data_IF_979461854874
#
_entry.id   IF_979461854874
#
_cell.length_a   1.000
_cell.length_b   1.000
_cell.length_c   1.000
_cell.angle_alpha   90.00
_cell.angle_beta   90.00
_cell.angle_gamma   90.00
#
_symmetry.space_group_name_H-M   'P 1'
#
loop_
_entity.id
_entity.type
_entity.pdbx_description
1 polymer ?
#
# COMPACT_ATOMS: atom_id res chain seq x y z
N UNK A 1 -3.90 -10.34 -12.77
CA UNK A 1 -2.37 -11.98 -12.51
C UNK A 1 -2.86 -12.14 -11.21
N UNK A 2 -2.60 -12.10 -9.76
CA UNK A 2 -2.65 -13.12 -9.15
C UNK A 2 -3.64 -14.00 -9.42
N UNK A 3 -4.70 -13.53 -9.59
CA UNK A 3 -6.17 -14.55 -9.31
C UNK A 3 -5.96 -15.60 -10.53
N UNK A 4 -5.32 -15.09 -11.86
CA UNK A 4 -4.84 -16.32 -12.80
C UNK A 4 -4.08 -17.07 -12.48
N UNK A 5 -3.21 -16.67 -12.13
CA UNK A 5 -2.02 -17.21 -10.98
C UNK A 5 -2.45 -18.65 -10.36
N UNK A 6 -3.15 -18.39 -9.54
CA UNK A 6 -4.16 -19.16 -8.04
C UNK A 6 -4.61 -19.99 -9.25
N UNK A 7 -5.77 -19.71 -10.47
CA UNK A 7 -6.56 -20.25 -10.84
C UNK A 7 -5.77 -21.51 -11.92
N UNK A 8 -4.45 -21.13 -11.93
CA UNK A 8 -3.39 -22.11 -12.95
C UNK A 8 -3.08 -22.64 -12.17
N UNK A 9 -2.76 -22.59 -10.43
CA UNK A 9 -2.02 -23.39 -9.69
C UNK A 9 -3.33 -24.28 -9.06
N UNK A 10 -4.14 -24.15 -9.04
CA UNK A 10 -5.36 -25.03 -8.00
C UNK A 10 -6.53 -25.13 -9.12
N UNK A 11 -6.40 -26.03 -10.30
CA UNK A 11 -7.48 -26.57 -11.01
C UNK A 11 -8.86 -26.43 -10.28
N UNK A 12 -9.98 -26.10 -11.23
CA UNK A 12 -10.84 -26.06 -9.97
C UNK A 12 -11.34 -25.63 -9.42
N UNK A 13 -10.74 -24.15 -8.73
CA UNK A 13 -11.44 -23.45 -7.85
C UNK A 13 -11.05 -22.34 -8.68
N UNK A 14 -12.41 -21.24 -8.26
CA UNK A 14 -12.48 -20.12 -8.35
C UNK A 14 -11.87 -18.95 -7.71
N UNK A 15 -11.14 -18.10 -8.52
CA UNK A 15 -10.50 -16.69 -7.46
C UNK A 15 -10.92 -15.66 -7.96
N UNK A 16 -11.41 -14.66 -7.14
CA UNK A 16 -12.02 -13.35 -7.29
C UNK A 16 -10.73 -12.08 -6.43
N UNK A 17 -10.15 -11.71 -7.48
CA UNK A 17 -9.55 -10.23 -7.30
C UNK A 17 -9.65 -9.24 -6.88
N UNK A 18 -9.80 -8.84 -5.57
CA UNK A 18 -10.63 -7.16 -6.01
C UNK A 18 -9.64 -6.42 -5.53
N UNK A 19 -9.21 -5.30 -6.42
CA UNK A 19 -7.77 -4.56 -5.38
C UNK A 19 -8.74 -3.51 -5.30
N UNK A 20 -8.28 -2.78 -4.21
CA UNK A 20 -8.89 -2.10 -3.25
C UNK A 20 -7.84 -0.88 -2.59
N UNK A 21 -6.87 -1.05 -3.28
CA UNK A 21 -5.46 -0.39 -2.95
C UNK A 21 -5.75 1.38 -3.33
N UNK A 22 -5.60 2.41 -3.08
CA UNK A 22 -5.64 3.98 -3.52
C UNK A 22 -4.39 4.37 -3.19
N UNK A 23 -3.92 4.81 -4.26
CA UNK A 23 -2.95 5.95 -4.36
C UNK A 23 -2.29 6.56 -3.24
N UNK A 24 -1.56 6.60 -2.82
CA UNK A 24 -0.93 7.58 -1.48
C UNK A 24 -1.84 7.36 -0.29
N UNK A 25 -2.28 6.27 0.04
CA UNK A 25 -3.11 5.99 1.50
C UNK A 25 -2.24 5.59 2.16
N UNK A 26 -2.29 6.29 4.01
CA UNK A 26 -1.28 5.80 4.71
C UNK A 26 -1.85 5.02 5.22
N UNK A 27 -1.59 4.05 6.57
CA UNK A 27 -1.97 3.10 7.54
C UNK A 27 -3.06 3.29 8.17
N UNK A 28 -3.45 4.89 8.58
CA UNK A 28 -4.37 5.53 9.03
C UNK A 28 -5.52 5.48 8.25
N UNK A 29 -5.28 5.89 7.06
CA UNK A 29 -6.43 6.15 6.22
C UNK A 29 -6.98 4.52 5.44
N UNK A 30 -6.15 3.48 5.43
CA UNK A 30 -6.44 2.31 5.46
C UNK A 30 -7.17 1.13 6.31
N UNK A 31 -6.96 1.72 8.08
CA UNK A 31 -7.74 1.48 8.96
C UNK A 31 -9.24 2.03 8.92
N UNK A 32 -9.06 3.43 8.62
CA UNK A 32 -10.17 3.95 8.45
C UNK A 32 -11.24 3.53 7.87
N UNK A 33 -11.06 2.95 6.31
CA UNK A 33 -12.20 2.55 5.41
C UNK A 33 -12.32 1.09 5.17
N UNK A 34 -10.90 0.33 6.41
CA UNK A 34 -11.25 -1.49 6.13
C UNK A 34 -12.39 -1.87 6.89
N UNK A 35 -13.11 -1.25 7.85
CA UNK A 35 -14.65 -1.78 8.44
C UNK A 35 -15.45 -1.69 7.37
N UNK A 36 -15.69 -0.70 6.19
CA UNK A 36 -16.75 -0.37 5.21
C UNK A 36 -16.20 -1.32 4.37
N UNK A 37 -15.00 -1.65 3.61
CA UNK A 37 -14.59 -2.89 2.67
C UNK A 37 -14.78 -4.08 3.12
N UNK A 38 -14.26 -4.55 4.85
CA UNK A 38 -14.83 -5.70 4.99
C UNK A 38 -16.32 -6.13 4.88
N UNK A 39 -17.21 -4.86 5.23
CA UNK A 39 -18.55 -5.05 5.27
C UNK A 39 -19.56 -5.64 3.26
N UNK A 40 -18.81 -4.31 2.90
CA UNK A 40 -19.15 -4.83 1.43
C UNK A 40 -18.61 -6.02 0.68
N UNK A 41 -16.79 -6.07 0.75
CA UNK A 41 -16.73 -7.15 0.23
C UNK A 41 -16.73 -8.53 0.28
N UNK A 42 -16.69 -8.72 1.90
CA UNK A 42 -16.75 -9.61 2.57
C UNK A 42 -15.71 -11.01 1.92
N UNK A 43 -14.81 -10.28 1.97
CA UNK A 43 -13.11 -11.96 1.27
C UNK A 43 -13.13 -12.22 2.53
N UNK A 44 -12.75 -13.52 1.74
CA UNK A 44 -12.19 -14.76 2.29
C UNK A 44 -10.45 -14.56 2.76
N UNK A 45 -9.87 -13.77 2.16
CA UNK A 45 -8.49 -13.27 2.75
C UNK A 45 -8.12 -11.96 2.04
N UNK A 46 -7.66 -10.93 2.76
CA UNK A 46 -7.50 -9.54 2.77
C UNK A 46 -5.43 -9.76 2.65
N UNK A 47 -5.02 -9.32 1.98
CA UNK A 47 -3.90 -8.80 1.39
C UNK A 47 -3.38 -7.57 1.78
N UNK A 48 -2.26 -7.06 2.64
CA UNK A 48 -2.10 -6.15 3.30
C UNK A 48 -0.70 -5.56 3.00
N UNK A 49 -0.63 -4.50 1.97
CA UNK A 49 1.03 -3.97 1.80
C UNK A 49 1.06 -2.58 1.74
N UNK A 50 2.00 -2.01 2.77
CA UNK A 50 1.13 -0.73 3.88
C UNK A 50 2.46 -0.27 4.47
N UNK A 51 2.75 1.17 4.24
CA UNK A 51 3.73 1.74 5.50
C UNK A 51 4.46 2.84 4.17
N UNK A 52 4.16 2.34 2.86
CA UNK A 52 5.51 3.47 2.56
C UNK A 52 5.25 4.78 2.42
N UNK A 53 3.60 5.12 2.43
CA UNK A 53 3.34 6.30 2.82
C UNK A 53 3.29 6.96 3.93
N UNK A 54 3.11 6.24 4.71
CA UNK A 54 3.63 6.47 6.25
C UNK A 54 4.75 7.29 6.46
N UNK A 55 5.62 6.70 5.99
CA UNK A 55 7.44 7.14 6.35
C UNK A 55 7.88 8.47 5.60
N UNK A 56 6.82 8.05 3.80
CA UNK A 56 7.36 9.11 2.90
C UNK A 56 5.63 10.31 2.82
N UNK A 57 5.31 11.54 3.50
CA UNK A 57 4.21 12.09 2.93
C UNK A 57 4.38 12.51 1.21
N UNK A 58 5.88 12.82 0.68
CA UNK A 58 5.92 12.77 -0.86
C UNK A 58 5.02 11.77 -1.60
N UNK A 59 5.12 10.61 -1.46
CA UNK A 59 4.61 9.42 -1.82
C UNK A 59 2.57 10.10 -2.07
N UNK A 60 2.40 10.37 -0.88
CA UNK A 60 1.07 11.01 -0.89
C UNK A 60 0.99 12.20 -1.82
N UNK A 61 0.36 12.05 -2.74
CA UNK A 61 -0.19 12.61 -4.38
C UNK A 61 -0.61 13.97 -3.53
N UNK A 62 -1.55 14.31 -2.82
CA UNK A 62 -2.25 15.12 -2.05
C UNK A 62 -1.39 16.16 -1.07
N UNK A 63 -1.20 16.95 -1.38
CA UNK A 63 -0.22 17.92 -0.86
C UNK A 63 -1.24 17.95 0.61
N UNK A 64 -0.72 17.79 1.98
CA UNK A 64 -1.43 18.14 2.81
C UNK A 64 -1.76 19.63 3.06
N UNK A 65 -3.10 19.85 3.31
CA UNK A 65 -3.76 21.23 3.32
C UNK A 65 -2.55 21.53 4.02
N UNK A 66 -1.87 22.49 3.45
CA UNK A 66 -0.56 23.88 4.03
C UNK A 66 -1.99 24.28 5.34
N UNK A 67 -1.74 24.37 6.66
CA UNK A 67 -2.64 24.55 7.87
C UNK A 67 -3.43 25.74 6.98
N UNK A 68 -4.46 25.40 7.32
CA UNK A 68 -5.67 26.27 6.10
C UNK A 68 -5.79 27.50 7.06
N UNK A 69 -5.43 28.31 6.01
CA UNK A 69 -5.71 29.83 6.34
C UNK A 69 -7.58 29.80 6.17
N UNK A 70 -7.89 28.87 5.23
CA UNK A 70 -9.33 29.16 5.02
C UNK A 70 -10.37 27.75 6.62
N UNK A 71 -11.17 29.12 7.27
CA UNK A 71 -12.01 28.24 7.98
C UNK A 71 -12.34 26.79 8.15
N UNK A 72 -12.66 26.88 9.09
CA UNK A 72 -13.20 25.23 9.17
C UNK A 72 -14.12 24.70 8.81
N UNK A 73 -14.91 25.57 8.52
CA UNK A 73 -16.03 25.27 8.23
C UNK A 73 -16.50 25.69 6.69
N UNK A 74 -15.37 26.28 6.03
CA UNK A 74 -15.46 26.30 4.39
C UNK A 74 -14.51 24.93 3.75
N UNK A 75 -13.76 24.45 4.89
CA UNK A 75 -12.82 23.13 3.99
C UNK A 75 -13.72 22.04 4.21
N UNK A 76 -15.02 22.02 5.63
CA UNK A 76 -15.75 20.74 5.11
C UNK A 76 -17.00 21.05 4.03
N UNK A 77 -17.15 22.26 3.32
CA UNK A 77 -17.77 22.19 2.55
C UNK A 77 -17.79 21.25 1.67
N UNK A 78 -18.67 20.23 0.94
CA UNK A 78 -18.73 19.23 0.12
C UNK A 78 -17.99 20.02 -1.72
N UNK A 79 -18.75 21.75 -1.91
CA UNK A 79 -18.37 22.08 -2.89
C UNK A 79 -16.63 22.31 -2.77
N UNK A 80 -15.83 23.08 -1.91
CA UNK A 80 -14.65 23.07 -1.61
C UNK A 80 -14.01 22.22 -1.81
N UNK A 81 -14.06 20.85 -0.99
CA UNK A 81 -13.47 19.56 -1.63
C UNK A 81 -13.44 18.92 -3.26
N UNK A 82 -14.83 19.47 -3.82
CA UNK A 82 -14.64 19.15 -5.04
C UNK A 82 -13.90 20.06 -5.95
N UNK A 83 -13.83 21.57 -6.09
CA UNK A 83 -13.60 22.73 -6.27
C UNK A 83 -11.76 22.07 -6.09
N UNK A 84 -11.31 21.93 -4.87
CA UNK A 84 -10.29 21.52 -4.74
C UNK A 84 -9.48 20.42 -5.28
N UNK A 85 -9.96 18.96 -5.52
CA UNK A 85 -10.00 18.24 -5.82
C UNK A 85 -9.46 18.69 -7.52
N UNK A 86 -10.75 19.32 -8.10
CA UNK A 86 -10.57 19.76 -9.84
C UNK A 86 -9.04 20.30 -9.89
N UNK A 87 -8.74 21.17 -9.00
CA UNK A 87 -7.01 21.66 -8.77
C UNK A 87 -6.80 21.18 -8.97
N UNK A 88 -6.80 20.20 -7.62
CA UNK A 88 -5.58 19.10 -7.90
C UNK A 88 -5.11 18.15 -8.85
N UNK A 89 -6.39 17.63 -9.54
CA UNK A 89 -6.74 16.54 -10.48
C UNK A 89 -5.50 17.58 -11.92
N UNK A 90 -6.25 19.17 -12.06
CA UNK A 90 -5.32 19.60 -13.06
C UNK A 90 -4.03 20.22 -13.38
N UNK A 91 -3.72 19.34 -12.18
CA UNK A 91 -2.03 19.32 -11.89
C UNK A 91 -1.16 18.87 -13.08
N UNK A 92 -0.28 19.38 -13.85
CA UNK A 92 0.94 19.10 -14.76
C UNK A 92 1.64 17.73 -14.18
N UNK A 93 1.72 17.39 -13.24
CA UNK A 93 2.30 16.25 -12.09
C UNK A 93 1.11 15.29 -11.83
N UNK A 94 -0.14 15.36 -12.41
CA UNK A 94 -1.03 14.46 -12.67
C UNK A 94 -1.03 13.54 -13.91
N UNK A 95 -0.92 12.39 -13.80
CA UNK A 95 -0.86 11.40 -15.31
C UNK A 95 -2.08 10.28 -14.81
N UNK A 96 -2.82 10.05 -16.09
CA UNK A 96 -3.47 9.08 -16.06
C UNK A 96 -3.23 8.14 -16.57
N UNK A 97 -2.39 6.67 -15.69
CA UNK A 97 -2.18 5.40 -16.42
C UNK A 97 -3.17 4.10 -15.90
N UNK A 98 -3.38 3.65 -17.30
CA UNK A 98 -3.87 2.04 -17.08
C UNK A 98 -5.78 2.38 -16.46
N UNK A 99 -5.74 3.52 -16.41
CA UNK A 99 -7.27 3.63 -15.77
C UNK A 99 -6.87 4.36 -14.24
N UNK A 100 -5.90 4.58 -13.90
CA UNK A 100 -5.30 5.17 -12.40
C UNK A 100 -4.56 6.13 -12.40
N UNK A 101 -5.24 7.22 -11.76
CA UNK A 101 -4.52 8.23 -11.11
C UNK A 101 -3.49 8.39 -10.44
N UNK A 102 -2.42 8.66 -11.19
CA UNK A 102 -0.93 8.49 -10.34
C UNK A 102 -0.57 10.16 -10.25
N UNK A 103 -0.06 10.57 -9.49
CA UNK A 103 0.61 11.89 -8.98
C UNK A 103 2.18 11.35 -8.76
N UNK A 104 2.47 12.12 -10.25
CA UNK A 104 4.23 11.96 -10.23
C UNK A 104 5.03 13.10 -10.10
N UNK A 105 5.50 13.09 -8.60
CA UNK A 105 6.01 14.25 -8.21
C UNK A 105 7.59 13.63 -8.76
N UNK A 106 8.51 14.36 -9.78
CA UNK A 106 9.55 14.32 -10.52
C UNK A 106 10.59 14.04 -9.32
N UNK A 107 11.23 13.29 -9.06
CA UNK A 107 12.23 12.74 -7.75
C UNK A 107 11.69 12.33 -6.66
N UNK A 108 10.71 12.92 -5.86
CA UNK A 108 10.07 11.78 -5.19
C UNK A 108 10.65 10.72 -4.13
N UNK A 109 10.39 9.78 -5.82
CA UNK A 109 11.02 8.33 -5.48
C UNK A 109 12.25 8.06 -6.06
N UNK A 110 13.12 9.01 -6.70
CA UNK A 110 14.31 8.86 -6.64
C UNK A 110 15.05 8.73 -5.04
N UNK A 111 14.71 8.91 -4.21
CA UNK A 111 15.07 9.34 -3.00
C UNK A 111 14.88 7.90 -1.99
N UNK A 112 14.14 7.41 -2.20
CA UNK A 112 13.76 5.99 -1.39
C UNK A 112 14.65 5.10 -0.96
N UNK A 113 16.13 5.06 -1.87
CA UNK A 113 17.28 4.79 -1.03
C UNK A 113 17.17 5.60 0.19
N UNK A 114 17.12 4.62 1.48
CA UNK A 114 17.40 5.84 2.82
C UNK A 114 18.55 6.15 3.01
N UNK A 115 19.05 7.86 2.09
CA UNK A 115 20.43 8.21 2.57
C UNK A 115 19.87 8.87 3.75
N UNK A 116 20.43 8.20 4.84
CA UNK A 116 20.24 8.67 5.95
C UNK A 116 18.84 9.27 6.57
N UNK A 117 18.48 8.60 8.01
CA UNK A 117 17.29 9.56 8.17
C UNK A 117 17.37 10.72 9.10
N UNK A 118 17.08 11.04 8.32
CA UNK A 118 17.51 13.32 8.73
C UNK A 118 16.42 13.53 9.68
N UNK A 119 15.44 12.62 10.20
CA UNK A 119 14.41 12.85 11.57
C UNK A 119 13.63 11.29 12.53
N UNK A 120 15.08 10.96 13.11
CA UNK A 120 14.99 10.02 13.54
C UNK A 120 13.34 10.19 14.61
N UNK A 121 13.47 11.31 15.12
CA UNK A 121 11.73 11.13 15.81
C UNK A 121 10.42 10.99 14.88
N UNK A 122 10.66 11.46 13.75
CA UNK A 122 9.52 11.36 13.04
C UNK A 122 9.56 9.90 12.54
N UNK A 123 10.79 9.07 12.27
CA UNK A 123 10.66 7.69 12.04
C UNK A 123 10.37 6.95 13.12
N UNK A 124 10.50 7.09 14.42
CA UNK A 124 10.42 6.58 15.69
C UNK A 124 8.61 6.70 15.50
N UNK A 125 7.93 7.63 15.25
CA UNK A 125 6.34 7.99 15.47
C UNK A 125 5.94 7.31 14.61
N UNK A 126 6.21 7.18 13.30
CA UNK A 126 5.72 6.99 12.36
C UNK A 126 5.98 5.16 12.58
N UNK A 127 6.76 4.68 12.92
CA UNK A 127 7.02 2.99 13.13
C UNK A 127 5.92 2.64 14.00
N UNK A 128 5.88 3.49 15.30
CA UNK A 128 4.93 3.66 16.09
C UNK A 128 3.09 3.35 15.40
N UNK A 129 3.29 4.11 14.93
CA UNK A 129 1.59 4.79 14.57
C UNK A 129 1.63 3.14 13.30
N UNK A 130 2.22 2.71 12.16
CA UNK A 130 1.92 2.04 11.84
C UNK A 130 1.89 0.89 12.57
N UNK A 131 2.61 0.60 13.43
CA UNK A 131 2.63 -1.34 14.12
C UNK A 131 1.04 -1.07 14.45
N UNK A 132 0.28 0.10 15.63
CA UNK A 132 -0.63 -0.05 16.08
C UNK A 132 -1.27 -0.05 14.98
N UNK A 133 -1.38 0.67 13.89
CA UNK A 133 -3.22 0.62 12.64
C UNK A 133 -2.60 -0.68 12.10
N UNK A 134 -1.39 -1.51 11.82
CA UNK A 134 -1.55 -2.98 11.46
C UNK A 134 -2.10 -3.82 12.20
N UNK A 135 -1.76 -4.07 13.59
CA UNK A 135 -2.48 -4.87 14.46
C UNK A 135 -4.22 -4.27 14.64
N UNK A 136 -4.40 -3.45 14.67
CA UNK A 136 -5.67 -3.15 14.72
C UNK A 136 -6.41 -3.75 13.47
N UNK A 137 -5.89 -4.01 11.98
CA UNK A 137 -6.39 -3.94 10.51
C UNK A 137 -6.06 -5.72 10.93
N UNK A 138 -5.38 -6.26 11.84
CA UNK A 138 -5.21 -8.07 11.97
C UNK A 138 -6.75 -8.05 12.99
N UNK A 139 -6.72 -7.40 13.90
CA UNK A 139 -8.00 -7.62 14.75
C UNK A 139 -9.18 -7.30 14.37
N UNK A 140 -9.33 -6.34 13.69
CA UNK A 140 -11.05 -6.03 12.66
C UNK A 140 -10.92 -7.39 11.41
N UNK A 141 -10.10 -7.63 10.78
CA UNK A 141 -10.11 -8.77 9.95
C UNK A 141 -10.43 -10.11 10.94
N UNK A 142 -9.66 -10.20 11.94
CA UNK A 142 -10.19 -11.31 12.84
C UNK A 142 -11.77 -11.28 13.17
N UNK A 143 -11.80 -10.23 13.79
CA UNK A 143 -13.67 -10.00 13.80
C UNK A 143 -14.75 -10.66 12.99
N UNK A 144 -13.92 -10.42 11.89
CA UNK A 144 -15.02 -10.55 10.66
C UNK A 144 -14.35 -11.91 9.92
N UNK A 145 -13.81 -12.63 10.97
CA UNK A 145 -13.74 -13.99 10.07
C UNK A 145 -12.64 -13.90 8.81
N UNK A 146 -12.22 -13.45 8.81
CA UNK A 146 -11.58 -12.86 7.10
C UNK A 146 -9.65 -13.31 7.70
N UNK A 147 -9.41 -14.35 6.87
CA UNK A 147 -7.90 -14.13 7.09
C UNK A 147 -6.91 -13.03 6.57
N UNK A 148 -5.58 -12.48 7.05
CA UNK A 148 -5.16 -11.40 6.51
C UNK A 148 -3.72 -11.79 6.35
N UNK A 149 -3.05 -11.44 5.48
CA UNK A 149 -1.75 -11.91 4.75
C UNK A 149 -0.76 -10.42 4.98
N UNK A 150 0.19 -10.24 5.54
CA UNK A 150 1.22 -9.17 5.15
C UNK A 150 1.99 -9.64 3.94
N UNK A 151 2.49 -8.47 2.73
CA UNK A 151 3.13 -8.37 1.62
C UNK A 151 4.24 -7.00 1.93
N UNK A 152 5.05 -7.83 2.00
CA UNK A 152 6.31 -6.69 1.26
C UNK A 152 6.45 -6.46 -0.04
N UNK A 153 6.91 -4.54 0.19
CA UNK A 153 7.88 -4.20 -0.53
C UNK A 153 8.84 -5.00 -1.50
N UNK A 154 8.90 -5.13 -3.02
CA UNK A 154 10.58 -5.28 -3.72
C UNK A 154 11.77 -4.64 -2.91
N UNK A 155 11.62 -3.48 -2.27
CA UNK A 155 12.57 -2.39 -2.52
C UNK A 155 12.63 -1.64 -1.56
N UNK A 156 12.07 -1.75 -0.24
CA UNK A 156 11.41 -0.79 1.16
C UNK A 156 12.04 -2.15 2.19
N UNK A 157 12.93 -1.33 3.02
CA UNK A 157 13.84 -2.20 4.22
C UNK A 157 12.72 -2.00 5.63
N UNK A 158 12.95 -0.54 5.67
CA UNK A 158 12.15 -0.24 7.68
C UNK A 158 11.03 -1.10 7.11
N UNK A 159 9.50 -0.48 5.99
CA UNK A 159 8.57 -1.26 6.34
C UNK A 159 8.13 -2.54 6.30
N UNK A 160 8.94 -3.47 5.39
CA UNK A 160 9.19 -4.94 5.53
C UNK A 160 9.99 -5.44 7.04
N UNK A 161 10.78 -4.39 7.50
CA UNK A 161 11.10 -5.32 8.70
C UNK A 161 9.80 -4.66 9.91
N UNK A 162 9.38 -3.88 9.56
CA UNK A 162 7.48 -3.32 10.49
C UNK A 162 6.69 -4.37 10.34
N UNK A 163 6.42 -4.68 9.04
CA UNK A 163 5.54 -5.47 8.56
C UNK A 163 5.81 -6.93 8.82
N UNK A 164 7.26 -7.81 8.63
CA UNK A 164 7.37 -8.88 9.09
C UNK A 164 7.37 -9.10 10.86
N UNK A 165 7.81 -8.58 11.06
CA UNK A 165 7.96 -8.15 13.24
C UNK A 165 6.53 -8.28 12.97
N UNK A 166 5.53 -7.61 12.89
CA UNK A 166 3.74 -7.49 13.40
C UNK A 166 3.70 -8.69 13.04
N UNK A 167 3.49 -9.10 11.94
CA UNK A 167 3.18 -10.57 11.44
C UNK A 167 3.71 -11.66 12.25
N UNK A 168 4.68 -11.46 12.61
CA UNK A 168 5.58 -12.36 13.57
C UNK A 168 4.90 -12.66 14.73
N UNK A 169 5.01 -11.80 15.60
CA UNK A 169 4.10 -11.61 16.80
C UNK A 169 2.75 -11.83 16.49
N UNK A 170 1.86 -11.32 15.74
CA UNK A 170 0.52 -11.69 15.42
C UNK A 170 0.40 -13.52 15.37
N UNK A 171 0.98 -14.04 14.76
CA UNK A 171 1.09 -15.22 14.37
C UNK A 171 0.23 -15.01 12.62
N UNK A 172 -0.09 -14.40 12.20
CA UNK A 172 0.09 -14.04 10.66
C UNK A 172 1.20 -14.22 9.53
N UNK A 173 1.06 -14.95 8.33
CA UNK A 173 1.60 -14.49 7.40
C UNK A 173 2.35 -13.58 7.01
N UNK A 174 3.54 -13.47 6.25
CA UNK A 174 4.03 -12.32 6.03
C UNK A 174 4.97 -13.39 4.43
N UNK A 175 4.52 -12.50 3.42
CA UNK A 175 5.33 -12.77 1.97
C UNK A 175 6.00 -11.64 1.91
N UNK A 176 7.46 -11.94 1.67
CA UNK A 176 8.74 -11.26 1.41
C UNK A 176 8.61 -11.26 -0.10
N UNK A 177 8.56 -9.63 -0.94
CA UNK A 177 8.68 -9.73 -2.24
C UNK A 177 10.23 -8.91 -2.64
N UNK A 178 10.81 -8.91 -0.96
CA UNK A 178 12.09 -8.06 -1.45
C UNK A 178 12.98 -8.71 -2.38
N UNK A 179 13.93 -7.79 -2.96
CA UNK A 179 14.89 -7.79 -3.40
C UNK A 179 16.20 -6.95 -3.54
N UNK A 180 17.18 -7.62 -3.08
CA UNK A 180 18.80 -6.72 -3.02
C UNK A 180 18.86 -6.21 -4.15
N UNK A 181 19.58 -4.82 -4.16
CA UNK A 181 19.35 -4.05 -5.02
C UNK A 181 20.69 -4.90 -6.17
N UNK A 182 21.63 -5.53 -5.78
CA UNK A 182 22.76 -6.38 -6.59
C UNK A 182 21.80 -7.39 -7.28
N UNK A 183 20.72 -8.08 -7.37
CA UNK A 183 20.58 -9.14 -7.62
C UNK A 183 18.95 -8.81 -8.19
N UNK A 184 18.76 -7.81 -8.50
CA UNK A 184 17.37 -7.30 -9.34
C UNK A 184 17.71 -6.92 -10.62
N UNK A 185 16.57 -8.11 -11.04
CA UNK A 185 16.28 -8.11 -12.50
C UNK A 185 15.95 -6.79 -12.66
N UNK A 186 16.66 -6.02 -14.45
CA UNK A 186 16.07 -4.87 -14.56
C UNK A 186 14.61 -4.75 -15.16
N UNK A 187 14.09 -3.72 -15.02
CA UNK A 187 12.53 -3.80 -15.48
C UNK A 187 11.33 -4.04 -14.95
N UNK A 188 12.01 -4.32 -13.55
CA UNK A 188 10.87 -4.22 -12.69
C UNK A 188 10.28 -3.24 -11.69
N UNK A 189 10.30 -1.85 -12.16
CA UNK A 189 10.07 -0.69 -11.63
C UNK A 189 9.85 0.14 -13.23
N UNK A 190 8.95 1.01 -13.03
CA UNK A 190 8.31 1.94 -14.14
C UNK A 190 9.86 3.04 -14.37
N UNK A 191 9.52 4.39 -14.66
CA UNK A 191 10.86 5.41 -15.18
C UNK A 191 11.27 6.02 -13.22
N UNK A 192 9.64 5.81 -12.71
CA UNK A 192 9.95 6.78 -11.05
C UNK A 192 11.16 5.76 -10.04
N UNK A 193 11.08 4.31 -10.17
CA UNK A 193 12.03 3.83 -9.18
C UNK A 193 11.74 3.31 -8.60
N UNK A 194 10.29 3.35 -8.71
CA UNK A 194 9.45 2.79 -6.84
C UNK A 194 8.48 1.69 -7.60
N UNK A 195 7.43 2.69 -8.57
CA UNK A 195 6.17 1.70 -8.84
C UNK A 195 6.56 0.70 -9.70
N UNK A 196 6.11 -0.51 -9.42
CA UNK A 196 6.50 -1.95 -9.96
C UNK A 196 5.76 -1.19 -11.38
N UNK A 197 6.73 -2.30 -12.86
CA UNK A 197 6.24 -2.32 -14.13
C UNK A 197 5.08 -3.33 -14.15
N UNK A 198 4.59 -3.88 -14.98
CA UNK A 198 4.13 -5.22 -15.14
C UNK A 198 4.70 -6.38 -15.08
N UNK A 199 6.11 -6.04 -15.07
CA UNK A 199 7.20 -7.30 -14.49
C UNK A 199 7.23 -7.04 -13.17
N UNK A 200 7.34 -6.06 -12.89
CA UNK A 200 7.62 -5.66 -11.29
C UNK A 200 6.16 -6.30 -10.65
N UNK A 201 4.94 -5.89 -11.00
CA UNK A 201 3.42 -6.69 -10.65
C UNK A 201 3.52 -8.49 -11.20
N UNK A 202 3.94 -8.84 -11.47
CA UNK A 202 3.98 -10.17 -11.96
C UNK A 202 5.14 -11.11 -10.49
N UNK A 203 6.20 -10.37 -10.47
CA UNK A 203 7.13 -11.28 -9.61
C UNK A 203 6.27 -10.87 -8.35
N UNK A 204 5.42 -9.49 -7.65
CA UNK A 204 4.87 -9.76 -6.31
C UNK A 204 3.48 -10.64 -6.68
N UNK A 205 2.96 -10.85 -7.36
CA UNK A 205 1.72 -11.75 -7.78
C UNK A 205 1.97 -13.33 -7.85
N UNK A 206 3.86 -13.25 -8.11
CA UNK A 206 4.12 -15.18 -8.31
C UNK A 206 4.68 -15.21 -6.71
N UNK A 207 5.59 -14.30 -6.01
CA UNK A 207 5.65 -14.63 -4.49
C UNK A 207 4.40 -14.72 -3.74
N UNK A 208 3.58 -13.89 -3.91
CA UNK A 208 1.80 -13.97 -3.12
C UNK A 208 1.35 -15.15 -3.80
N UNK A 209 1.35 -15.93 -4.84
CA UNK A 209 0.43 -17.06 -5.15
C UNK A 209 1.51 -18.41 -5.03
N UNK A 210 2.61 -18.04 -4.87
CA UNK A 210 3.64 -19.41 -4.39
C UNK A 210 3.63 -19.64 -2.63
N UNK A 211 3.36 -18.32 -1.69
CA UNK A 211 2.63 -18.33 -0.66
C UNK A 211 1.70 -18.91 -0.34
N UNK A 212 0.41 -18.68 -0.67
CA UNK A 212 -0.86 -19.22 -0.74
C UNK A 212 -1.16 -20.46 -0.82
N UNK A 213 -0.58 -21.12 -1.44
CA UNK A 213 -0.26 -22.79 -1.65
C UNK A 213 -0.09 -23.63 0.04
N UNK A 214 0.13 -22.80 1.09
CA UNK A 214 1.21 -23.14 1.93
C UNK A 214 0.26 -23.68 2.82
N UNK A 215 -0.95 -22.32 2.73
CA UNK A 215 -1.34 -22.11 4.09
C UNK A 215 -2.82 -21.63 3.70
N UNK A 216 -3.35 -21.46 2.72
CA UNK A 216 -4.63 -21.05 2.07
C UNK A 216 -5.21 -22.36 1.57
N UNK A 217 -6.19 -23.02 2.57
CA UNK A 217 -6.41 -24.80 1.88
C UNK A 217 -7.23 -24.17 0.44
#
# INVERSE_FOLDING_TARGET
VLAGLLEERYPGRRFVGLNRGVPGLTTTAMLRTLPDKLQVVRPGLVTIMAGANDYNDQLNGLRPARESLVPAFVSDLRVYKMTRLIFELARSDVKRENGEILFYRHGASKNILYEEPKDEEKITRVTKDLRTNLVEMIRLCRQNGVSVVFVGYIQAIEENAVLSAVAAEEGIPYISTFIHLHERPPGLFGEDGWHPSPAGHRHIAGKIADALGDFWP
#
